data_IF_982658674018
#
_entry.id   IF_982658674018
#
_cell.length_a   1.000
_cell.length_b   1.000
_cell.length_c   1.000
_cell.angle_alpha   90.00
_cell.angle_beta   90.00
_cell.angle_gamma   90.00
#
_symmetry.space_group_name_H-M   'P 1'
#
loop_
_entity.id
_entity.type
_entity.pdbx_description
1 polymer ?
#
# COMPACT_ATOMS: atom_id res chain seq x y z
N UNK A 1 -34.02 8.10 -1.09
CA UNK A 1 -33.07 9.44 -0.16
C UNK A 1 -33.71 10.62 -0.81
N UNK A 2 -33.38 11.79 0.42
CA UNK A 2 -32.91 13.11 -0.17
C UNK A 2 -32.29 13.52 0.39
N UNK A 3 -31.36 14.06 -0.27
CA UNK A 3 -30.11 14.66 -0.26
C UNK A 3 -30.28 15.83 1.16
N UNK A 4 -29.01 15.35 2.19
CA UNK A 4 -29.17 16.64 3.44
C UNK A 4 -27.93 17.52 3.24
N UNK A 5 -28.46 18.36 3.60
CA UNK A 5 -27.21 19.60 3.79
C UNK A 5 -26.54 19.79 4.86
N UNK A 6 -25.48 19.89 5.16
CA UNK A 6 -24.65 19.61 6.58
C UNK A 6 -23.79 20.60 6.59
N UNK A 7 -23.64 21.30 7.64
CA UNK A 7 -23.04 22.73 7.45
C UNK A 7 -21.36 21.62 8.56
N UNK A 8 -20.24 21.82 8.05
CA UNK A 8 -18.83 21.28 8.78
C UNK A 8 -18.90 22.33 10.48
N UNK A 9 -18.66 21.24 11.05
CA UNK A 9 -17.89 22.14 12.25
C UNK A 9 -17.26 23.37 12.67
N UNK A 10 -17.34 24.63 12.97
CA UNK A 10 -16.73 25.59 12.90
C UNK A 10 -15.23 25.35 13.61
N UNK A 11 -14.61 25.45 13.00
CA UNK A 11 -12.93 25.42 13.29
C UNK A 11 -12.61 26.66 14.30
N UNK A 12 -11.81 26.09 15.47
CA UNK A 12 -11.35 27.18 16.13
C UNK A 12 -10.97 28.26 16.00
N UNK A 13 -11.42 29.41 16.05
CA UNK A 13 -11.32 30.64 15.25
C UNK A 13 -9.60 31.01 15.64
N UNK A 14 -8.85 31.12 16.52
CA UNK A 14 -7.67 30.91 17.09
C UNK A 14 -6.43 30.29 15.96
N UNK A 15 -7.42 29.27 16.36
CA UNK A 15 -6.27 28.30 15.05
C UNK A 15 -6.41 28.42 13.51
N UNK A 16 -7.47 29.07 13.25
CA UNK A 16 -7.56 29.56 11.79
C UNK A 16 -6.82 31.22 11.64
N UNK A 17 -6.68 31.54 12.53
CA UNK A 17 -6.02 33.12 12.28
C UNK A 17 -4.85 32.52 12.06
N UNK A 18 -4.27 31.56 13.32
CA UNK A 18 -3.03 31.33 13.61
C UNK A 18 -1.78 30.46 12.54
N UNK A 19 -2.82 29.97 11.63
CA UNK A 19 -2.58 29.17 10.39
C UNK A 19 -2.50 30.11 9.68
N UNK A 20 -3.82 30.65 8.89
CA UNK A 20 -4.17 32.02 7.91
C UNK A 20 -2.86 33.00 7.92
N UNK A 21 -2.36 33.35 8.85
CA UNK A 21 -1.25 34.03 9.24
C UNK A 21 0.19 33.51 8.72
N UNK A 22 0.69 32.36 9.29
CA UNK A 22 2.04 31.41 9.61
C UNK A 22 1.79 30.66 7.96
N UNK A 23 0.97 29.98 7.59
CA UNK A 23 1.06 30.06 6.12
C UNK A 23 1.24 30.79 4.49
N UNK A 24 0.90 32.24 5.33
CA UNK A 24 0.18 33.12 4.55
C UNK A 24 -1.34 32.57 3.30
N UNK A 25 -1.88 32.13 3.96
CA UNK A 25 -3.22 31.33 3.52
C UNK A 25 -4.38 32.42 3.76
N UNK A 26 -5.27 32.22 2.56
CA UNK A 26 -6.42 33.01 2.70
C UNK A 26 -7.09 32.31 3.43
N UNK A 27 -8.36 33.11 4.41
CA UNK A 27 -8.66 32.69 5.95
C UNK A 27 -9.49 31.55 5.79
N UNK A 28 -10.14 31.31 4.47
CA UNK A 28 -11.23 30.63 3.81
C UNK A 28 -10.52 29.43 3.60
N UNK A 29 -8.82 29.27 3.44
CA UNK A 29 -8.41 27.92 3.22
C UNK A 29 -7.94 26.81 4.33
N UNK A 30 -7.39 28.54 5.56
CA UNK A 30 -7.32 28.01 6.59
C UNK A 30 -8.34 27.64 7.34
N UNK A 31 -9.49 27.90 7.28
CA UNK A 31 -10.67 27.56 7.90
C UNK A 31 -11.06 25.72 7.37
N UNK A 32 -10.77 25.66 6.38
CA UNK A 32 -11.53 24.33 5.51
C UNK A 32 -10.00 23.56 6.16
N UNK A 33 -8.53 23.88 6.14
CA UNK A 33 -7.26 23.08 6.73
C UNK A 33 -8.04 22.38 8.04
N UNK A 34 -8.22 23.62 9.11
CA UNK A 34 -8.23 22.92 10.27
C UNK A 34 -9.47 22.15 10.45
N UNK A 35 -10.99 22.52 9.92
CA UNK A 35 -11.92 21.71 10.15
C UNK A 35 -11.89 20.33 9.74
N UNK A 36 -10.59 20.27 8.54
CA UNK A 36 -9.72 18.87 8.50
C UNK A 36 -8.89 18.15 9.20
N UNK A 37 -8.86 18.66 10.81
CA UNK A 37 -7.74 18.55 11.30
C UNK A 37 -6.56 18.44 10.97
N UNK A 38 -6.41 19.84 9.86
CA UNK A 38 -4.66 19.85 9.55
C UNK A 38 -4.56 21.04 10.07
N UNK A 39 -4.78 21.38 11.59
CA UNK A 39 -4.99 22.73 12.74
C UNK A 39 -4.23 23.28 13.05
N UNK A 40 -2.34 22.35 12.64
CA UNK A 40 -1.47 23.49 12.87
C UNK A 40 -0.57 23.25 12.08
N UNK A 41 0.50 24.51 11.85
CA UNK A 41 1.22 24.66 10.67
C UNK A 41 2.01 23.07 9.98
N UNK A 42 2.91 22.72 10.96
CA UNK A 42 3.31 21.63 10.65
C UNK A 42 2.56 20.79 10.04
N UNK A 43 1.26 20.42 10.46
CA UNK A 43 0.12 18.99 9.76
C UNK A 43 -0.57 20.11 7.97
N UNK A 44 -0.61 21.27 7.87
CA UNK A 44 -0.92 21.71 6.95
C UNK A 44 0.16 22.02 5.96
N UNK A 45 1.66 22.50 6.69
CA UNK A 45 2.74 22.31 5.41
C UNK A 45 2.96 21.15 4.87
N UNK A 46 3.01 20.25 5.25
CA UNK A 46 2.73 18.24 5.53
C UNK A 46 1.98 17.86 4.19
N UNK A 47 1.08 18.35 4.31
CA UNK A 47 -0.30 17.90 3.78
C UNK A 47 0.19 18.95 2.36
N UNK A 48 0.32 20.13 2.28
CA UNK A 48 0.41 20.61 1.17
C UNK A 48 1.48 21.05 0.43
N UNK A 49 2.54 20.33 0.94
CA UNK A 49 4.26 20.61 0.64
C UNK A 49 5.03 19.26 1.25
N UNK A 50 4.18 17.75 0.91
CA UNK A 50 5.30 16.55 1.38
C UNK A 50 5.74 16.68 0.67
N UNK A 51 6.77 15.71 1.19
CA UNK A 51 8.07 15.10 0.45
C UNK A 51 8.57 13.49 1.11
N UNK A 52 8.97 13.00 -0.01
CA UNK A 52 9.21 11.71 0.06
C UNK A 52 10.12 10.93 1.61
N UNK A 53 10.56 12.29 2.31
CA UNK A 53 11.27 11.80 3.85
C UNK A 53 10.31 11.54 4.59
N UNK A 54 9.00 12.39 4.51
CA UNK A 54 8.24 12.21 4.82
C UNK A 54 7.86 11.12 5.58
N UNK A 55 7.94 10.06 4.39
CA UNK A 55 7.62 8.58 4.90
C UNK A 55 8.12 8.07 5.89
N UNK A 56 6.63 7.57 6.87
CA UNK A 56 7.18 6.56 8.08
C UNK A 56 8.32 5.35 7.64
N UNK A 57 9.03 5.13 8.66
CA UNK A 57 10.08 3.88 8.75
C UNK A 57 9.33 2.66 8.18
N UNK A 58 9.34 1.78 7.28
CA UNK A 58 8.54 0.55 6.75
C UNK A 58 8.71 -0.13 8.29
N UNK A 59 9.53 -0.17 8.68
CA UNK A 59 9.96 -1.38 9.94
C UNK A 59 9.18 -1.05 11.45
N UNK A 60 8.33 -0.33 11.20
CA UNK A 60 7.02 0.35 12.19
C UNK A 60 5.74 -0.54 11.31
N UNK A 61 5.99 -1.45 10.55
CA UNK A 61 4.51 -2.25 10.22
C UNK A 61 4.90 -3.43 10.86
N UNK A 62 3.44 -4.31 11.65
CA UNK A 62 3.86 -5.13 12.12
C UNK A 62 4.87 -7.08 10.91
N UNK A 63 5.43 -7.22 11.62
CA UNK A 63 6.38 -8.85 10.83
C UNK A 63 7.33 -8.15 10.10
N UNK A 64 7.52 -7.37 9.11
CA UNK A 64 8.20 -6.36 8.31
C UNK A 64 9.44 -7.09 8.52
N UNK A 65 10.65 -6.94 9.14
CA UNK A 65 11.79 -8.12 10.01
C UNK A 65 11.35 -9.42 9.41
N UNK A 66 10.80 -9.99 10.25
CA UNK A 66 10.84 -11.26 9.12
C UNK A 66 9.98 -11.49 8.29
N UNK A 67 9.65 -10.83 7.32
CA UNK A 67 9.39 -11.26 6.05
C UNK A 67 10.43 -10.29 5.19
N UNK A 68 11.02 -9.65 5.51
CA UNK A 68 12.30 -9.22 5.18
C UNK A 68 13.44 -10.22 5.42
N UNK A 69 13.52 -11.04 6.07
CA UNK A 69 14.16 -11.98 6.32
C UNK A 69 14.16 -13.14 5.16
N UNK A 70 12.77 -13.73 5.19
CA UNK A 70 12.49 -14.41 5.00
C UNK A 70 13.03 -14.51 2.85
N UNK A 71 12.48 -12.85 2.67
CA UNK A 71 13.04 -12.66 1.28
C UNK A 71 14.17 -13.23 1.00
N UNK A 72 15.27 -12.56 2.18
CA UNK A 72 16.88 -12.45 1.79
C UNK A 72 17.21 -14.00 1.94
N UNK A 73 16.61 -15.19 2.68
CA UNK A 73 16.92 -16.38 2.41
C UNK A 73 16.53 -17.11 1.36
N UNK A 74 15.20 -16.17 0.60
CA UNK A 74 14.76 -16.61 -0.76
C UNK A 74 15.84 -16.98 -1.87
N UNK A 75 16.11 -15.34 -1.75
CA UNK A 75 17.44 -14.76 -2.60
C UNK A 75 18.76 -15.79 -2.47
N UNK A 76 19.24 -15.68 -1.39
CA UNK A 76 20.60 -16.40 -0.90
C UNK A 76 20.66 -17.91 -1.24
N UNK A 77 19.42 -18.64 -1.19
CA UNK A 77 19.49 -20.13 -1.48
C UNK A 77 18.73 -20.67 -3.20
N UNK A 78 17.96 -19.41 -3.69
CA UNK A 78 17.92 -19.39 -5.29
C UNK A 78 16.46 -20.07 -5.14
N UNK A 79 15.74 -19.82 -4.05
CA UNK A 79 14.32 -20.75 -3.98
C UNK A 79 13.30 -20.16 -5.03
N UNK A 80 12.46 -20.38 -5.82
CA UNK A 80 11.27 -20.02 -6.76
C UNK A 80 10.15 -19.33 -5.92
N UNK A 81 10.11 -18.00 -5.90
CA UNK A 81 8.85 -16.77 -5.49
C UNK A 81 8.06 -16.85 -5.82
N UNK A 82 6.91 -16.91 -5.70
CA UNK A 82 5.54 -16.53 -6.19
C UNK A 82 4.92 -15.33 -5.76
N UNK A 83 4.58 -14.33 -6.27
CA UNK A 83 3.91 -13.13 -6.40
C UNK A 83 2.21 -13.50 -6.21
N UNK A 84 1.51 -13.70 -4.84
CA UNK A 84 0.04 -14.00 -5.62
C UNK A 84 -0.67 -12.61 -5.37
N UNK A 85 -1.73 -11.87 -6.44
CA UNK A 85 -2.09 -10.72 -6.55
C UNK A 85 -3.42 -11.11 -6.31
N UNK A 86 -4.23 -9.71 -6.31
CA UNK A 86 -5.77 -9.49 -6.58
C UNK A 86 -5.80 -9.24 -8.27
N UNK A 87 -7.19 -9.55 -8.80
CA UNK A 87 -7.48 -9.37 -9.69
C UNK A 87 -7.91 -7.93 -10.06
N UNK A 88 -7.56 -7.23 -9.18
CA UNK A 88 -8.22 -5.73 -9.33
C UNK A 88 -7.08 -4.69 -9.88
N UNK A 89 -7.17 -3.43 -9.73
CA UNK A 89 -5.86 -2.28 -10.06
C UNK A 89 -4.82 -2.58 -9.10
N UNK A 90 -5.43 -2.84 -7.72
CA UNK A 90 -4.62 -2.42 -6.36
C UNK A 90 -3.49 -3.93 -6.38
N UNK A 91 -4.15 -5.04 -6.51
CA UNK A 91 -3.06 -6.07 -6.61
C UNK A 91 -2.72 -6.46 -7.70
N UNK A 92 -2.81 -6.10 -9.01
CA UNK A 92 -2.03 -6.00 -10.15
C UNK A 92 -1.06 -4.98 -10.23
N UNK A 93 -1.36 -4.01 -9.79
CA UNK A 93 0.16 -3.20 -9.30
C UNK A 93 0.90 -3.47 -8.46
N UNK A 94 0.27 -4.04 -7.41
CA UNK A 94 1.22 -4.95 -6.39
C UNK A 94 1.97 -5.72 -6.76
N UNK A 95 1.12 -6.48 -7.78
CA UNK A 95 2.04 -8.16 -7.98
C UNK A 95 2.83 -7.36 -9.11
N UNK A 96 3.04 -6.24 -9.96
CA UNK A 96 3.68 -6.08 -10.80
C UNK A 96 4.84 -5.07 -10.24
N UNK A 97 4.59 -4.40 -9.17
CA UNK A 97 5.47 -3.59 -8.12
C UNK A 97 7.01 -4.72 -7.91
N UNK A 98 5.97 -5.90 -7.00
CA UNK A 98 7.18 -6.86 -6.18
C UNK A 98 8.04 -7.68 -7.60
N UNK A 99 6.99 -8.00 -8.52
CA UNK A 99 7.42 -8.59 -9.45
C UNK A 99 8.67 -8.29 -10.19
N UNK A 100 8.27 -6.83 -10.82
CA UNK A 100 9.91 -5.99 -10.98
C UNK A 100 10.78 -5.87 -10.50
N UNK A 101 10.69 -5.73 -8.95
CA UNK A 101 11.93 -5.60 -7.73
C UNK A 101 12.55 -6.59 -7.53
N UNK A 102 12.27 -7.87 -7.25
CA UNK A 102 12.37 -8.84 -6.90
C UNK A 102 13.58 -9.75 -8.16
N UNK A 103 13.09 -9.40 -9.47
CA UNK A 103 13.40 -9.67 -10.59
C UNK A 103 14.78 -8.96 -11.06
N UNK A 104 14.99 -7.60 -10.83
CA UNK A 104 16.09 -6.94 -10.27
C UNK A 104 16.72 -6.93 -9.66
N UNK A 105 16.65 -7.65 -8.11
CA UNK A 105 17.39 -8.10 -6.89
C UNK A 105 17.91 -9.81 -7.42
N UNK A 106 17.27 -10.23 -8.16
CA UNK A 106 17.40 -11.54 -8.82
C UNK A 106 17.26 -12.59 -8.26
N UNK A 107 15.46 -12.63 -8.23
CA UNK A 107 15.22 -13.97 -7.70
C UNK A 107 14.94 -14.27 -9.08
N UNK A 108 14.49 -15.84 -8.46
CA UNK A 108 13.25 -16.79 -9.84
C UNK A 108 11.59 -16.05 -9.35
N UNK A 109 11.02 -15.11 -10.12
CA UNK A 109 10.12 -14.66 -9.55
C UNK A 109 9.07 -15.33 -11.04
N UNK A 110 8.05 -16.19 -9.81
CA UNK A 110 6.67 -16.35 -10.80
C UNK A 110 5.77 -15.48 -10.54
N UNK A 111 4.41 -14.89 -11.11
CA UNK A 111 3.21 -14.83 -10.10
C UNK A 111 2.02 -15.53 -10.66
N UNK A 112 1.08 -14.89 -10.34
CA UNK A 112 -0.26 -15.95 -10.18
C UNK A 112 -1.44 -15.09 -9.44
N UNK A 113 -2.74 -14.61 -10.55
CA UNK A 113 -3.74 -13.73 -10.16
C UNK A 113 -5.19 -14.98 -9.92
N UNK A 114 -5.90 -14.72 -9.73
CA UNK A 114 -7.22 -15.87 -9.40
C UNK A 114 -7.76 -15.42 -10.26
N UNK A 115 -7.89 -16.65 -10.52
CA UNK A 115 -9.59 -16.33 -11.93
C UNK A 115 -10.74 -16.04 -10.89
N UNK A 116 -11.28 -14.55 -10.68
CA UNK A 116 -12.62 -13.90 -10.19
C UNK A 116 -13.87 -14.98 -9.90
N UNK A 117 -14.29 -15.75 -11.42
CA UNK A 117 -15.22 -16.48 -11.43
C UNK A 117 -15.30 -17.24 -11.35
N UNK A 118 -14.22 -18.35 -10.66
CA UNK A 118 -14.31 -19.90 -10.49
C UNK A 118 -13.62 -19.86 -9.24
N UNK A 119 -12.70 -18.79 -8.49
CA UNK A 119 -11.51 -19.33 -7.51
C UNK A 119 -12.17 -18.15 -6.13
N UNK A 120 -12.81 -17.25 -6.57
CA UNK A 120 -13.38 -16.14 -6.07
C UNK A 120 -11.96 -14.88 -6.14
N UNK A 121 -11.99 -14.54 -4.46
CA UNK A 121 -11.10 -13.64 -4.42
C UNK A 121 -10.10 -13.61 -3.19
N UNK A 122 -8.91 -13.49 -3.01
CA UNK A 122 -7.41 -13.66 -2.63
C UNK A 122 -7.09 -14.92 -2.74
N UNK A 123 -6.31 -15.37 -1.89
CA UNK A 123 -5.65 -16.51 -1.86
C UNK A 123 -5.92 -17.90 -2.16
N UNK A 124 -6.04 -18.87 -2.66
CA UNK A 124 -6.91 -19.79 -4.08
C UNK A 124 -5.86 -21.12 -3.29
N UNK A 125 -6.70 -22.63 -2.72
CA UNK A 125 -6.00 -23.74 -3.19
C UNK A 125 -5.63 -23.96 -4.36
N UNK A 126 -6.21 -23.61 -5.31
CA UNK A 126 -5.67 -23.70 -7.07
C UNK A 126 -4.64 -22.70 -7.47
N UNK A 127 -4.27 -21.44 -6.72
CA UNK A 127 -3.05 -21.04 -7.06
C UNK A 127 -1.82 -21.86 -6.22
N UNK A 128 -1.92 -22.27 -4.69
CA UNK A 128 -1.04 -23.10 -4.15
C UNK A 128 -0.45 -23.92 -4.83
N UNK A 129 -1.74 -24.89 -5.14
CA UNK A 129 -1.50 -26.24 -6.48
C UNK A 129 -0.40 -25.77 -7.61
N UNK A 130 -1.04 -24.71 -7.79
CA UNK A 130 -0.14 -24.33 -9.09
C UNK A 130 1.49 -23.70 -8.71
N UNK A 131 1.75 -23.56 -7.33
CA UNK A 131 3.24 -22.78 -6.79
C UNK A 131 3.72 -24.26 -7.17
N UNK A 132 3.00 -25.42 -6.01
CA UNK A 132 3.52 -26.35 -6.37
C UNK A 132 4.16 -26.55 -7.05
N UNK A 133 3.44 -26.81 -8.40
CA UNK A 133 3.56 -27.77 -9.73
C UNK A 133 5.00 -27.11 -10.11
N UNK A 134 5.24 -25.65 -9.81
CA UNK A 134 6.00 -24.90 -10.16
C UNK A 134 7.08 -25.01 -9.48
N UNK A 135 7.47 -25.40 -8.18
CA UNK A 135 8.08 -25.94 -7.12
C UNK A 135 8.62 -24.71 -6.53
N UNK A 136 7.88 -23.85 -6.04
CA UNK A 136 7.17 -22.84 -5.46
C UNK A 136 7.80 -23.17 -3.85
N UNK A 137 8.71 -22.17 -3.72
CA UNK A 137 8.95 -22.32 -1.68
C UNK A 137 8.41 -21.13 -1.19
N UNK A 138 8.16 -19.90 -1.83
CA UNK A 138 8.36 -18.91 -0.95
C UNK A 138 6.74 -17.95 -1.71
N UNK A 139 5.77 -18.18 -1.04
CA UNK A 139 4.22 -17.27 -2.11
C UNK A 139 4.40 -16.01 -1.10
N UNK A 140 4.30 -14.64 -1.64
CA UNK A 140 4.40 -13.49 -1.27
C UNK A 140 3.12 -13.31 -1.75
N UNK A 141 2.04 -13.31 -0.65
CA UNK A 141 0.52 -12.39 -1.32
C UNK A 141 0.62 -10.74 -1.20
N UNK A 142 0.25 -10.22 -2.31
CA UNK A 142 -0.38 -8.87 -2.24
C UNK A 142 -1.46 -8.08 -2.24
N UNK A 143 -2.24 -7.58 -1.90
CA UNK A 143 -3.39 -7.05 -1.63
C UNK A 143 -4.83 -7.92 -1.01
N UNK A 144 -4.11 -8.96 -0.79
CA UNK A 144 -4.95 -10.48 -0.19
C UNK A 144 -4.50 -11.17 0.78
N UNK A 145 -4.62 -11.88 1.33
CA UNK A 145 -4.71 -13.09 2.15
C UNK A 145 -4.66 -12.48 3.63
N UNK A 146 -5.02 -11.66 4.03
CA UNK A 146 -5.07 -11.44 5.62
C UNK A 146 -6.26 -12.61 6.46
N UNK A 147 -7.27 -12.86 5.62
CA UNK A 147 -8.23 -13.70 5.84
C UNK A 147 -8.17 -15.57 5.58
N UNK A 148 -7.40 -16.14 4.21
CA UNK A 148 -7.11 -16.99 4.25
C UNK A 148 -5.88 -18.07 5.33
N UNK A 149 -6.63 -18.30 6.41
CA UNK A 149 -6.29 -19.02 7.47
C UNK A 149 -5.96 -20.74 6.97
N UNK A 150 -7.24 -20.90 5.81
CA UNK A 150 -7.45 -22.14 5.67
C UNK A 150 -6.22 -22.73 4.47
N UNK A 151 -5.91 -21.43 3.81
CA UNK A 151 -5.03 -21.70 2.61
C UNK A 151 -3.10 -21.77 2.49
N UNK A 152 -3.37 -20.24 3.36
CA UNK A 152 -2.31 -20.52 4.39
C UNK A 152 -1.65 -21.87 5.13
N UNK A 153 -2.76 -22.16 5.85
CA UNK A 153 -2.39 -24.26 6.31
C UNK A 153 -2.28 -24.95 5.52
N UNK A 154 -2.60 -24.77 3.64
CA UNK A 154 -2.67 -25.70 3.29
C UNK A 154 -0.97 -25.36 2.29
N UNK A 155 -0.71 -24.27 2.13
CA UNK A 155 0.41 -23.75 1.74
C UNK A 155 1.57 -24.41 2.49
N UNK A 156 1.49 -24.77 3.67
CA UNK A 156 2.11 -24.85 4.96
C UNK A 156 2.56 -26.26 5.06
N UNK A 157 1.03 -26.92 4.40
CA UNK A 157 1.48 -28.55 4.56
C UNK A 157 2.25 -29.24 2.88
N UNK A 158 1.80 -28.07 1.97
CA UNK A 158 3.40 -28.12 0.54
C UNK A 158 3.98 -27.69 1.04
N UNK A 159 4.89 -27.34 2.54
CA UNK A 159 5.83 -27.01 2.60
C UNK A 159 6.23 -25.36 2.09
N UNK A 160 5.14 -25.06 1.45
CA UNK A 160 5.34 -23.33 0.46
C UNK A 160 5.02 -22.48 2.07
N UNK A 161 6.42 -21.58 1.93
CA UNK A 161 5.85 -20.52 3.17
C UNK A 161 5.20 -19.29 2.69
N UNK A 162 4.48 -18.87 3.51
CA UNK A 162 3.79 -17.76 3.26
C UNK A 162 3.84 -16.19 3.52
N UNK A 163 3.95 -15.00 3.07
CA UNK A 163 4.14 -13.96 3.38
C UNK A 163 2.74 -12.85 3.12
N UNK A 164 2.18 -12.60 3.75
CA UNK A 164 0.89 -11.52 3.29
C UNK A 164 1.61 -9.93 3.61
N UNK A 165 1.39 -9.28 2.52
CA UNK A 165 1.08 -8.07 2.25
C UNK A 165 -0.17 -7.77 1.68
N UNK A 166 -0.68 -7.04 3.15
CA UNK A 166 -2.42 -7.02 3.23
C UNK A 166 -2.28 -5.36 3.81
N UNK A 167 -3.98 -4.82 3.44
CA UNK A 167 -4.88 -3.46 3.82
C UNK A 167 -5.82 -4.02 4.60
N UNK A 168 -6.85 -4.80 4.20
CA UNK A 168 -7.85 -5.36 4.66
C UNK A 168 -7.78 -5.44 5.94
N UNK A 169 -9.17 -5.65 6.42
CA UNK A 169 -9.74 -5.69 7.84
C UNK A 169 -8.81 -7.25 8.07
N UNK A 170 -8.39 -7.00 9.38
CA UNK A 170 -7.73 -8.90 9.89
C UNK A 170 -9.19 -9.09 10.65
N UNK A 171 -9.03 -10.85 10.82
CA UNK A 171 -10.21 -11.53 11.66
C UNK A 171 -9.27 -12.42 12.60
N UNK A 172 -10.05 -12.28 13.62
CA UNK A 172 -9.95 -12.69 15.19
C UNK A 172 -9.00 -13.56 15.00
N UNK A 173 -8.83 -15.00 13.85
CA UNK A 173 -7.78 -15.74 13.63
C UNK A 173 -7.29 -15.43 12.49
N UNK A 174 -6.12 -15.15 12.86
CA UNK A 174 -4.96 -14.93 11.67
C UNK A 174 -3.92 -15.73 11.30
N UNK A 175 -3.81 -15.56 9.72
CA UNK A 175 -3.08 -17.12 9.02
C UNK A 175 -1.73 -16.85 9.87
N UNK A 176 -1.25 -18.39 9.84
CA UNK A 176 -0.31 -19.22 10.43
C UNK A 176 0.86 -18.53 8.92
N UNK A 177 1.23 -17.59 8.75
CA UNK A 177 2.53 -16.81 7.72
C UNK A 177 3.46 -16.35 8.24
N UNK A 178 4.41 -16.56 7.27
CA UNK A 178 6.09 -16.25 8.35
C UNK A 178 5.54 -14.87 8.81
N UNK A 179 5.10 -14.30 8.10
CA UNK A 179 5.10 -12.79 8.13
C UNK A 179 3.69 -12.33 7.86
N UNK A 180 3.35 -11.35 8.80
CA UNK A 180 1.80 -10.87 7.66
C UNK A 180 2.06 -9.31 8.22
N UNK A 181 2.07 -8.47 7.00
CA UNK A 181 2.75 -6.99 7.39
C UNK A 181 1.60 -6.01 6.73
N UNK A 182 0.38 -5.96 7.51
CA UNK A 182 -0.68 -4.84 7.56
C UNK A 182 -0.53 -3.69 8.39
N UNK A 183 -1.29 -2.30 7.83
CA UNK A 183 -1.57 -1.32 8.81
C UNK A 183 -2.36 -1.36 9.90
N UNK A 184 -3.60 -2.29 9.90
CA UNK A 184 -4.43 -2.57 10.29
C UNK A 184 -4.29 -3.15 11.61
N UNK A 185 -3.29 -3.92 11.73
CA UNK A 185 -2.71 -5.09 12.74
C UNK A 185 -2.33 -4.41 13.99
N UNK A 186 -3.04 -4.82 15.45
CA UNK A 186 -2.33 -4.43 16.43
C UNK A 186 -0.87 -4.68 16.41
N UNK A 187 -0.31 -3.65 17.06
CA UNK A 187 1.29 -3.45 17.09
C UNK A 187 1.37 -3.69 18.70
N UNK A 188 2.32 -5.34 19.11
CA UNK A 188 2.53 -5.15 20.83
C UNK A 188 3.46 -4.48 20.85
N UNK A 189 3.38 -4.56 22.44
CA UNK A 189 3.94 -3.13 23.28
C UNK A 189 5.14 -3.69 22.88
N UNK A 190 5.73 -5.02 23.08
CA UNK A 190 7.16 -5.15 23.17
C UNK A 190 7.74 -4.74 21.75
N UNK A 191 7.49 -4.66 20.46
CA UNK A 191 7.57 -4.37 19.70
C UNK A 191 7.73 -2.75 19.34
N UNK A 192 6.99 -1.94 20.10
CA UNK A 192 7.04 -0.55 20.15
C UNK A 192 7.91 -0.11 20.79
N UNK A 193 8.34 -0.90 22.19
CA UNK A 193 9.76 -0.04 22.67
C UNK A 193 11.30 -0.23 22.11
N UNK A 194 11.26 -0.96 20.76
CA UNK A 194 12.66 -1.01 19.78
C UNK A 194 12.54 0.08 19.31
N UNK A 195 11.37 0.94 19.00
CA UNK A 195 11.38 1.45 17.92
C UNK A 195 11.78 3.58 18.12
N UNK A 196 11.73 2.86 19.62
CA UNK A 196 11.99 4.36 20.14
C UNK A 196 11.00 5.60 19.87
N UNK A 197 10.04 5.51 19.47
CA UNK A 197 8.66 6.35 19.90
C UNK A 197 7.73 6.30 20.41
N UNK A 198 7.92 7.11 21.67
CA UNK A 198 7.02 7.74 22.72
C UNK A 198 6.37 8.80 22.06
N UNK A 199 5.09 8.69 20.80
CA UNK A 199 4.71 9.65 20.62
C UNK A 199 3.07 9.36 20.87
N UNK A 200 2.59 9.85 21.57
CA UNK A 200 1.05 10.15 22.27
C UNK A 200 0.32 10.83 21.17
N UNK A 201 -0.22 9.27 20.38
CA UNK A 201 -1.56 10.18 19.62
C UNK A 201 -2.67 9.77 21.02
N UNK A 202 -2.82 11.00 21.50
CA UNK A 202 -4.14 11.00 22.12
C UNK A 202 -5.50 10.99 21.29
N UNK A 203 -6.28 9.74 21.16
CA UNK A 203 -7.46 9.67 20.57
C UNK A 203 -7.84 9.40 22.26
N UNK A 204 -8.98 10.30 22.12
CA UNK A 204 -10.01 10.42 23.59
C UNK A 204 -10.99 9.54 23.65
N UNK A 205 -10.36 7.94 24.62
CA UNK A 205 -11.55 7.13 24.80
C UNK A 205 -12.19 6.33 24.23
N UNK A 206 -10.96 5.21 24.59
CA UNK A 206 -11.28 3.74 25.34
C UNK A 206 -10.62 2.85 25.70
N UNK A 207 -10.89 1.76 26.57
CA UNK A 207 -9.68 1.11 27.42
C UNK A 207 -8.53 0.22 26.56
N UNK A 208 -7.76 0.50 26.65
CA UNK A 208 -6.85 -0.28 25.68
C UNK A 208 -6.18 0.10 24.39
N UNK A 209 -5.22 0.68 24.44
CA UNK A 209 -4.53 1.69 23.49
C UNK A 209 -3.74 0.77 22.42
N UNK A 210 -4.04 0.59 21.39
CA UNK A 210 -3.25 -0.15 20.46
C UNK A 210 -2.89 0.61 19.78
N UNK A 211 -1.57 0.82 19.45
CA UNK A 211 -0.60 1.85 18.56
C UNK A 211 -0.68 1.27 17.23
N UNK A 212 -2.02 2.44 17.06
CA UNK A 212 -1.95 2.10 14.57
C UNK A 212 -0.55 2.92 14.12
N UNK A 213 -0.47 2.05 12.87
CA UNK A 213 0.55 2.30 11.84
C UNK A 213 0.31 3.89 12.05
N UNK A 214 1.62 4.84 12.45
CA UNK A 214 1.63 5.94 12.21
C UNK A 214 1.30 6.45 10.79
N UNK A 215 1.94 5.78 9.85
CA UNK A 215 1.60 6.27 8.45
C UNK A 215 0.20 6.09 7.98
N UNK A 216 -1.22 5.99 8.48
CA UNK A 216 -2.32 5.41 8.78
C UNK A 216 -2.12 4.29 7.98
N UNK A 217 -3.55 4.49 7.38
CA UNK A 217 -4.02 3.46 5.73
C UNK A 217 -3.49 3.80 4.53
N UNK A 218 -2.89 2.21 4.01
CA UNK A 218 -2.11 1.98 2.79
C UNK A 218 -3.19 1.75 2.19
N UNK A 219 -3.14 1.26 0.95
CA UNK A 219 -3.59 0.34 -0.24
C UNK A 219 -2.54 -0.68 -0.27
N UNK A 220 -3.06 -1.38 -0.83
CA UNK A 220 -2.23 -2.92 -0.95
C UNK A 220 -0.81 -2.72 -1.88
N UNK A 221 -0.88 -1.95 -2.31
CA UNK A 221 0.69 -1.45 -3.38
C UNK A 221 1.05 -0.61 -2.34
N UNK A 222 0.16 -0.09 -1.68
CA UNK A 222 1.12 1.02 -0.68
C UNK A 222 1.64 0.20 0.58
N UNK A 223 1.31 -0.79 0.64
CA UNK A 223 2.16 -2.01 2.07
C UNK A 223 3.11 -2.45 0.90
N UNK A 224 2.66 -3.39 -0.10
CA UNK A 224 3.54 -4.11 -1.10
C UNK A 224 5.15 -2.82 -0.84
N UNK A 225 5.08 -1.73 -1.50
CA UNK A 225 5.48 0.11 -1.64
C UNK A 225 6.90 0.02 -0.52
N UNK A 226 5.76 0.01 0.73
CA UNK A 226 6.79 -0.30 2.22
C UNK A 226 8.00 -1.47 2.18
N UNK A 227 6.96 -2.54 1.77
CA UNK A 227 7.67 -4.06 1.58
C UNK A 227 9.09 -4.19 1.30
N UNK A 228 8.86 -3.98 -0.25
CA UNK A 228 10.34 -3.44 -1.14
C UNK A 228 10.96 -2.26 -0.58
N UNK A 229 10.74 -1.22 0.67
CA UNK A 229 11.58 -0.46 0.65
C UNK A 229 12.68 -0.98 1.80
N UNK A 230 12.08 -1.79 2.47
CA UNK A 230 12.21 -2.48 3.45
C UNK A 230 13.39 -3.29 3.48
N UNK A 231 13.15 -4.50 2.12
CA UNK A 231 14.22 -5.00 1.55
C UNK A 231 15.04 -4.44 0.83
N UNK A 232 15.33 -3.17 0.70
CA UNK A 232 16.16 -2.11 -0.49
C UNK A 232 17.13 -1.65 1.03
N UNK A 233 16.57 -1.18 2.24
CA UNK A 233 17.11 -1.11 2.89
C UNK A 233 18.27 -1.73 3.62
N UNK A 234 17.72 -3.36 3.41
CA UNK A 234 18.47 -4.26 4.36
C UNK A 234 19.74 -4.84 3.79
N UNK A 235 19.42 -4.77 2.20
CA UNK A 235 20.21 -5.15 1.42
C UNK A 235 21.01 -3.67 0.84
N UNK A 236 20.85 -2.90 1.98
CA UNK A 236 22.07 -1.52 1.03
C UNK A 236 21.79 -0.85 -0.01
N UNK A 237 20.57 -1.22 -0.95
CA UNK A 237 20.31 -0.61 -1.84
C UNK A 237 19.98 0.73 -1.96
N UNK A 238 20.05 1.51 -3.42
CA UNK A 238 19.67 2.68 -3.28
C UNK A 238 18.00 3.48 -3.44
N UNK A 239 17.49 3.53 -2.19
CA UNK A 239 15.62 3.58 -2.19
C UNK A 239 15.55 4.35 -3.35
N UNK A 240 15.96 5.52 -3.68
CA UNK A 240 15.52 6.83 -4.54
C UNK A 240 15.53 5.88 -5.78
N UNK A 241 16.13 4.73 -6.23
CA UNK A 241 15.60 3.53 -7.64
C UNK A 241 13.80 3.02 -7.62
N UNK A 242 13.63 2.89 -6.00
CA UNK A 242 12.33 3.06 -5.80
C UNK A 242 11.16 3.97 -6.34
N UNK A 243 11.89 4.95 -6.94
CA UNK A 243 10.76 6.18 -7.12
C UNK A 243 10.12 6.25 -8.59
N UNK A 244 11.47 5.41 -9.46
CA UNK A 244 10.72 4.80 -10.88
C UNK A 244 9.76 3.92 -10.88
N UNK A 245 8.86 3.51 -9.22
CA UNK A 245 7.93 2.03 -9.43
C UNK A 245 6.62 3.00 -9.17
N UNK A 246 7.24 4.36 -8.34
CA UNK A 246 5.67 4.97 -7.83
C UNK A 246 4.24 5.38 -9.00
N UNK A 247 4.97 5.25 -9.93
CA UNK A 247 3.53 5.03 -11.10
C UNK A 247 2.96 3.85 -10.90
N UNK A 248 3.24 2.73 -10.47
CA UNK A 248 2.31 1.88 -10.12
C UNK A 248 1.71 1.82 -9.23
N UNK A 249 2.27 2.39 -7.50
CA UNK A 249 2.12 2.74 -6.47
C UNK A 249 0.84 3.69 -6.42
N UNK A 250 0.92 5.11 -7.21
CA UNK A 250 -0.21 5.87 -7.30
C UNK A 250 -1.26 5.42 -7.98
N UNK A 251 -0.70 4.48 -9.38
CA UNK A 251 -2.06 3.60 -10.20
C UNK A 251 -3.33 3.06 -8.95
N UNK A 252 -2.50 2.17 -8.48
CA UNK A 252 -3.05 0.85 -7.44
C UNK A 252 -3.80 2.40 -6.38
N UNK A 253 -3.00 2.96 -5.70
CA UNK A 253 -3.63 3.43 -4.26
C UNK A 253 -4.71 4.06 -5.19
N UNK A 254 -4.70 5.23 -6.09
CA UNK A 254 -5.64 5.75 -6.44
C UNK A 254 -6.89 4.90 -7.08
N UNK A 255 -7.12 3.59 -8.05
CA UNK A 255 -7.64 2.87 -7.66
C UNK A 255 -8.30 2.09 -7.00
N UNK A 256 -7.85 2.01 -5.90
CA UNK A 256 -8.77 1.70 -4.34
C UNK A 256 -9.26 2.52 -3.89
N UNK A 257 -9.14 3.65 -3.97
CA UNK A 257 -10.28 5.13 -3.21
C UNK A 257 -9.92 4.92 -2.10
N UNK A 258 -8.83 4.76 -1.57
CA UNK A 258 -8.25 5.02 0.04
C UNK A 258 -8.54 6.68 0.31
N UNK A 259 -8.40 6.83 1.81
CA UNK A 259 -8.05 7.84 1.69
C UNK A 259 -5.95 8.81 1.47
N UNK A 260 -6.45 9.92 0.60
CA UNK A 260 -5.45 10.61 0.19
C UNK A 260 -4.38 11.81 0.95
N UNK A 261 -4.53 10.96 2.21
CA UNK A 261 -3.92 11.64 3.51
C UNK A 261 -2.17 10.33 3.74
N UNK A 262 -1.58 11.24 4.55
CA UNK A 262 -0.72 10.64 5.51
C UNK A 262 -0.13 9.87 4.17
N UNK A 263 0.61 9.08 4.34
CA UNK A 263 1.78 8.35 3.00
C UNK A 263 0.90 7.85 1.80
N UNK A 264 -0.53 7.84 1.94
CA UNK A 264 -1.19 7.63 0.72
C UNK A 264 -0.83 9.28 -0.55
N UNK A 265 -1.05 10.10 0.61
CA UNK A 265 -0.92 11.47 -0.51
C UNK A 265 0.01 11.78 -0.94
N UNK A 266 1.48 11.36 0.05
CA UNK A 266 2.88 11.47 -0.77
C UNK A 266 3.02 10.24 -1.59
N UNK A 267 3.11 8.96 -1.62
CA UNK A 267 2.99 8.42 -2.93
C UNK A 267 2.36 8.73 -4.01
N UNK A 268 1.25 8.70 -3.78
CA UNK A 268 0.19 9.30 -5.08
C UNK A 268 1.03 10.81 -5.55
N UNK A 269 1.07 11.75 -4.62
CA UNK A 269 1.26 12.51 -5.71
C UNK A 269 2.75 12.51 -6.01
N UNK A 270 3.45 12.30 -5.64
CA UNK A 270 5.20 11.51 -6.24
C UNK A 270 4.73 10.79 -7.25
N UNK A 271 4.10 9.90 -7.31
CA UNK A 271 3.77 8.35 -8.54
C UNK A 271 3.09 9.24 -9.56
N UNK A 272 2.16 10.34 -9.49
CA UNK A 272 1.33 11.08 -10.11
C UNK A 272 2.48 12.16 -11.55
N UNK A 273 3.38 12.56 -10.60
CA UNK A 273 4.91 13.03 -11.50
C UNK A 273 5.09 12.19 -12.26
N UNK A 274 5.32 10.59 -11.74
CA UNK A 274 6.04 9.42 -12.13
C UNK A 274 5.19 9.00 -13.62
N UNK A 275 4.01 8.71 -13.50
CA UNK A 275 2.95 8.02 -14.06
C UNK A 275 3.23 8.80 -15.40
N UNK A 276 3.05 10.99 -15.44
CA UNK A 276 3.35 11.45 -15.99
C UNK A 276 4.67 11.22 -17.63
N UNK A 277 5.60 10.48 -16.75
CA UNK A 277 7.27 10.25 -17.52
C UNK A 277 7.10 9.15 -17.59
N UNK A 278 6.04 8.08 -17.57
CA UNK A 278 6.47 6.54 -17.40
C UNK A 278 6.77 5.91 -18.09
N UNK A 279 8.09 5.22 -18.27
CA UNK A 279 8.83 4.69 -19.37
C UNK A 279 8.12 2.70 -19.17
N UNK A 280 7.43 3.09 -18.35
CA UNK A 280 7.04 0.93 -18.43
C UNK A 280 5.50 0.89 -19.83
N UNK A 281 6.14 -0.09 -20.23
CA UNK A 281 5.47 -0.28 -22.16
C UNK A 281 4.02 -0.21 -21.66
N UNK A 282 3.62 -0.93 -20.83
CA UNK A 282 2.12 -0.75 -20.10
C UNK A 282 1.23 0.43 -20.44
N UNK A 283 2.01 0.64 -19.36
CA UNK A 283 1.48 2.87 -18.71
C UNK A 283 1.12 3.04 -20.03
N UNK A 284 2.49 3.11 -20.80
CA UNK A 284 2.26 4.11 -22.13
C UNK A 284 1.62 3.55 -22.90
N UNK A 285 1.36 2.43 -22.85
CA UNK A 285 0.55 2.01 -23.89
C UNK A 285 -1.14 2.16 -23.62
N UNK A 286 -1.38 1.75 -22.35
CA UNK A 286 -2.48 2.47 -22.24
C UNK A 286 -3.20 3.66 -21.48
N UNK A 287 -1.83 4.82 -21.56
CA UNK A 287 -1.93 6.15 -21.81
C UNK A 287 -2.40 6.74 -23.31
N UNK A 288 -1.98 5.88 -24.02
CA UNK A 288 -1.70 6.23 -25.39
C UNK A 288 -2.98 5.54 -26.31
N UNK A 289 -4.00 4.70 -25.68
CA UNK A 289 -5.22 3.92 -26.19
C UNK A 289 -6.52 4.55 -25.01
N UNK A 290 -6.17 4.99 -24.25
CA UNK A 290 -7.41 5.93 -23.64
C UNK A 290 -7.39 7.31 -24.26
N UNK A 291 -6.49 7.78 -25.13
CA UNK A 291 -6.69 9.01 -25.28
C UNK A 291 -6.03 10.28 -24.76
N UNK A 292 -5.02 9.81 -23.76
CA UNK A 292 -5.15 11.38 -22.72
C UNK A 292 -3.53 11.61 -23.06
N UNK A 293 -3.15 10.80 -23.54
CA UNK A 293 -1.66 10.77 -23.74
C UNK A 293 -1.26 12.40 -24.23
N UNK A 294 -0.16 13.16 -23.59
CA UNK A 294 0.25 14.39 -23.82
C UNK A 294 -0.69 15.12 -22.66
N UNK A 295 -1.53 15.24 -22.17
CA UNK A 295 -2.88 15.72 -21.25
C UNK A 295 -2.18 15.82 -20.18
N UNK A 296 -2.86 16.66 -19.10
CA UNK A 296 -2.49 16.52 -17.78
C UNK A 296 -2.94 14.78 -16.92
N UNK A 297 -2.60 14.28 -16.37
CA UNK A 297 -2.97 13.05 -15.82
C UNK A 297 -3.25 13.09 -14.02
N UNK A 298 -3.99 13.31 -13.83
CA UNK A 298 -4.62 13.63 -12.24
C UNK A 298 -5.32 12.21 -11.51
N UNK A 299 -5.60 12.20 -10.42
CA UNK A 299 -6.11 10.93 -9.93
C UNK A 299 -7.75 10.91 -10.52
N UNK A 300 -8.26 11.75 -11.22
CA UNK A 300 -9.84 11.57 -11.78
C UNK A 300 -9.31 10.79 -12.93
N UNK A 301 -8.27 11.32 -13.89
CA UNK A 301 -7.83 10.46 -14.85
C UNK A 301 -7.75 9.07 -14.98
N UNK A 302 -6.84 8.42 -13.86
CA UNK A 302 -6.47 7.32 -13.32
C UNK A 302 -7.61 6.68 -12.89
N UNK A 303 -8.28 7.27 -12.18
CA UNK A 303 -9.54 6.51 -11.42
C UNK A 303 -11.09 6.11 -12.62
N UNK A 304 -11.42 7.20 -13.48
CA UNK A 304 -11.86 7.07 -14.53
C UNK A 304 -11.56 6.37 -16.06
N UNK A 305 -10.65 6.95 -16.52
CA UNK A 305 -9.69 6.45 -17.34
C UNK A 305 -9.07 5.09 -17.56
N UNK A 306 -8.17 4.77 -16.56
CA UNK A 306 -7.25 4.34 -16.62
C UNK A 306 -7.30 2.82 -15.75
N UNK A 307 -7.59 2.97 -14.41
CA UNK A 307 -7.89 1.89 -13.82
C UNK A 307 -9.82 1.09 -14.33
N UNK A 308 -10.13 1.80 -14.86
CA UNK A 308 -11.68 0.67 -15.45
C UNK A 308 -10.84 -0.31 -16.27
N UNK A 309 -9.76 -0.16 -17.30
CA UNK A 309 -9.53 -0.94 -18.04
C UNK A 309 -8.64 -1.86 -17.39
N UNK A 310 -8.04 -1.79 -16.75
CA UNK A 310 -7.43 -3.09 -15.93
C UNK A 310 -8.24 -3.77 -15.23
N UNK A 311 -9.16 -2.90 -14.62
CA UNK A 311 -10.38 -3.44 -13.97
C UNK A 311 -10.97 -4.69 -14.93
N UNK A 312 -11.39 -4.23 -15.81
CA UNK A 312 -12.10 -4.72 -16.44
C UNK A 312 -11.77 -6.54 -17.03
N UNK A 313 -10.43 -6.74 -17.70
CA UNK A 313 -9.79 -8.13 -17.37
C UNK A 313 -9.99 -9.32 -16.09
N UNK A 314 -10.15 -8.56 -15.03
CA UNK A 314 -10.69 -9.31 -13.93
C UNK A 314 -11.75 -9.51 -13.61
N UNK A 315 -12.51 -8.71 -14.30
CA UNK A 315 -14.22 -8.68 -14.49
C UNK A 315 -14.36 -9.88 -15.19
N UNK A 316 -13.97 -9.53 -16.66
CA UNK A 316 -14.41 -10.56 -17.26
C UNK A 316 -14.10 -12.14 -17.62
N UNK A 317 -13.15 -12.63 -16.57
CA UNK A 317 -12.63 -13.82 -16.14
C UNK A 317 -11.09 -14.38 -17.41
#
# INVERSE_FOLDING_TARGET
>A
MQAKWESFPEADHQQVTSLASELSLPPVVAKILASRGLDTKEKAERFLNPSLRDLCDPYLLPDMDKGVDRVIRALREKEKVMIFGDYDVDGITATSLLFLVLNKLGAEVSYYLPNRLIEGYGLSEEGIIEAEKRGVRLIISVDCGITAVNEVKFANQKGIDTIITDHHEPQEILPEAVAIINTKQELDQQDLASTGMNHMVHTAGSVGQVEEYPGGELSGVGVAFKFVQAIYRRLGQDETELEDHLDLVALGTAADIVPLVGENRILTKFGMNQIARTTKPGLKSLIFVSGILGQQIGTGQVVFILAPRINAVGRLG
#
